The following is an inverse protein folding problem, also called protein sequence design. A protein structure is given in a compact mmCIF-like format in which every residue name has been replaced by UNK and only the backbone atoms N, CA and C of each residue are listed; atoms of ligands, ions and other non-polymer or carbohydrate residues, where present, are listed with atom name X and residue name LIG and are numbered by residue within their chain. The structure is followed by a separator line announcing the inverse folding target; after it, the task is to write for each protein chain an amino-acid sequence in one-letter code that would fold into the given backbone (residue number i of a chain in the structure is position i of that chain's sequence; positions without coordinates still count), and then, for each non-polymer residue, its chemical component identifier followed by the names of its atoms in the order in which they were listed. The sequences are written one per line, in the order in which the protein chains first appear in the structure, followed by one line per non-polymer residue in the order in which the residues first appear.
data_IF_216120877014
#
_entry.id   IF_216120877014
#
_cell.length_a   1.000
_cell.length_b   1.000
_cell.length_c   1.000
_cell.angle_alpha   90.00
_cell.angle_beta   90.00
_cell.angle_gamma   90.00
#
_symmetry.space_group_name_H-M   'P 1'
#
loop_
_entity.id
_entity.type
_entity.pdbx_description
1 polymer ?
#
# COMPACT_ATOMS: atom_id res chain seq x y z
N UNK A 1 6.79 -20.92 20.95
CA UNK A 1 6.07 -19.03 21.68
C UNK A 1 4.22 -19.91 21.15
N UNK A 2 3.90 -19.09 22.54
CA UNK A 2 2.54 -19.56 22.52
C UNK A 2 1.69 -18.67 21.75
N UNK A 3 0.75 -19.39 21.16
CA UNK A 3 0.06 -18.60 19.83
C UNK A 3 -0.55 -17.40 20.91
N UNK A 4 -1.05 -17.52 22.39
CA UNK A 4 -1.72 -16.38 22.54
C UNK A 4 -0.97 -15.41 22.82
N UNK A 5 0.37 -15.14 23.07
CA UNK A 5 1.70 -13.91 23.35
C UNK A 5 2.00 -13.29 21.46
N UNK A 6 1.68 -14.48 20.66
CA UNK A 6 2.45 -14.21 19.60
C UNK A 6 0.80 -12.94 18.92
N UNK A 7 -0.27 -13.35 19.00
CA UNK A 7 -1.02 -12.21 18.67
C UNK A 7 -1.58 -11.70 19.81
N UNK A 8 -1.35 -11.38 20.36
CA UNK A 8 -0.99 -10.39 21.61
C UNK A 8 -0.17 -9.42 21.14
N UNK A 9 1.09 -10.18 21.02
CA UNK A 9 2.02 -8.58 20.40
C UNK A 9 1.56 -8.27 18.90
N UNK A 10 0.82 -9.28 18.28
CA UNK A 10 0.71 -8.82 16.63
C UNK A 10 -0.43 -7.51 17.28
N UNK A 11 -1.43 -7.60 18.06
CA UNK A 11 -2.66 -6.99 18.31
C UNK A 11 -1.80 -5.06 18.91
N UNK A 12 -1.17 -5.58 19.77
CA UNK A 12 -0.33 -4.32 20.39
C UNK A 12 0.41 -3.79 19.01
N UNK A 13 1.07 -4.40 18.53
CA UNK A 13 1.97 -3.35 17.25
C UNK A 13 0.98 -2.84 16.21
N UNK A 14 -0.30 -3.74 16.06
CA UNK A 14 -1.39 -3.00 14.79
C UNK A 14 -2.23 -2.07 15.49
N UNK A 15 -2.19 -2.08 16.80
CA UNK A 15 -3.04 -1.03 17.40
C UNK A 15 -2.14 0.28 17.22
N UNK A 16 -0.84 -0.06 17.75
CA UNK A 16 -0.13 1.52 17.60
C UNK A 16 -0.13 2.00 16.30
N UNK A 17 0.45 0.92 15.21
CA UNK A 17 0.19 1.77 13.67
C UNK A 17 -1.38 2.26 13.48
N UNK A 18 -2.25 1.42 13.62
CA UNK A 18 -3.71 2.22 13.19
C UNK A 18 -3.58 4.22 13.88
N UNK A 19 -3.06 4.07 14.73
CA UNK A 19 -2.83 5.83 14.91
C UNK A 19 -1.82 6.38 14.69
N UNK A 20 -0.86 5.94 13.70
CA UNK A 20 0.42 6.13 13.10
C UNK A 20 0.11 7.76 11.81
N UNK A 21 0.39 8.70 11.83
CA UNK A 21 0.19 9.10 10.35
C UNK A 21 1.36 9.01 9.23
N UNK A 22 2.31 8.86 9.98
CA UNK A 22 3.50 8.98 9.18
C UNK A 22 5.09 7.81 9.44
N UNK A 23 5.44 7.52 8.06
CA UNK A 23 6.64 6.78 8.25
C UNK A 23 8.11 7.03 8.66
N UNK A 24 8.98 6.34 9.43
CA UNK A 24 10.09 6.69 9.57
C UNK A 24 11.38 6.16 8.24
N UNK A 25 12.12 6.56 8.22
CA UNK A 25 13.01 5.82 6.85
C UNK A 25 13.27 4.70 7.58
N UNK A 26 13.81 3.63 6.44
CA UNK A 26 14.12 2.27 6.82
C UNK A 26 13.02 1.05 7.61
N UNK A 27 11.76 2.09 7.87
CA UNK A 27 10.27 1.11 8.33
C UNK A 27 9.81 0.80 7.89
N UNK A 28 9.63 -0.74 7.70
CA UNK A 28 8.45 -1.13 7.27
C UNK A 28 7.39 -1.92 7.73
N UNK A 29 6.25 -1.77 8.60
CA UNK A 29 5.30 -2.17 9.69
C UNK A 29 4.27 -3.49 9.28
N UNK A 30 4.25 -3.33 8.14
CA UNK A 30 3.46 -4.09 7.24
C UNK A 30 4.27 -5.62 6.74
N UNK A 31 5.39 -5.10 6.38
CA UNK A 31 6.26 -6.50 5.62
C UNK A 31 6.72 -7.09 7.65
N UNK A 32 7.04 -5.74 8.17
CA UNK A 32 7.62 -7.04 9.68
C UNK A 32 6.14 -7.79 10.18
N UNK A 33 4.89 -7.40 10.54
CA UNK A 33 3.59 -7.94 11.10
C UNK A 33 2.99 -9.18 10.14
N UNK A 34 3.81 -9.09 8.93
CA UNK A 34 3.39 -10.11 7.62
C UNK A 34 4.18 -10.94 7.89
N UNK A 35 5.52 -10.96 8.35
CA UNK A 35 6.86 -12.20 8.97
C UNK A 35 6.14 -12.23 9.97
N UNK A 36 6.04 -11.76 10.95
CA UNK A 36 5.66 -12.15 12.31
C UNK A 36 4.62 -13.17 12.51
N UNK A 37 3.62 -12.94 11.41
CA UNK A 37 2.12 -14.23 11.31
C UNK A 37 2.91 -15.41 10.71
N UNK A 38 3.50 -15.02 9.53
CA UNK A 38 3.89 -16.25 8.69
C UNK A 38 5.23 -16.90 9.23
N UNK A 39 5.99 -16.23 9.83
CA UNK A 39 7.03 -17.13 10.69
C UNK A 39 6.44 -17.49 12.02
N UNK A 40 5.25 -18.00 12.34
CA UNK A 40 5.07 -18.51 13.50
C UNK A 40 4.69 -20.20 13.23
N UNK A 41 4.84 -21.11 13.97
CA UNK A 41 4.84 -22.38 13.83
C UNK A 41 3.40 -23.04 13.15
N UNK A 42 3.54 -24.03 12.48
CA UNK A 42 2.52 -24.40 11.27
C UNK A 42 1.09 -24.61 12.53
N UNK A 43 1.60 -25.19 13.67
CA UNK A 43 1.18 -25.76 14.22
C UNK A 43 -0.04 -24.85 14.79
N UNK A 44 -0.08 -23.70 14.50
CA UNK A 44 -0.76 -22.36 15.35
C UNK A 44 -1.55 -21.44 13.76
N UNK A 45 -1.15 -21.61 12.80
CA UNK A 45 -1.71 -21.57 11.53
C UNK A 45 -2.97 -21.41 11.73
N UNK A 46 -3.96 -22.37 11.70
CA UNK A 46 -5.48 -22.44 12.26
C UNK A 46 -6.07 -21.38 13.12
N UNK A 47 -5.22 -20.97 14.53
CA UNK A 47 -5.55 -20.40 15.60
C UNK A 47 -4.99 -18.54 14.98
N UNK A 48 -4.91 -18.56 14.38
CA UNK A 48 -3.93 -17.07 13.80
C UNK A 48 -4.87 -16.35 12.89
N UNK A 49 -5.70 -17.40 12.12
CA UNK A 49 -6.63 -17.33 11.30
C UNK A 49 -5.85 -15.78 9.84
N UNK A 50 -4.85 -16.96 9.53
CA UNK A 50 -4.32 -16.34 8.51
C UNK A 50 -4.65 -14.65 7.56
N UNK A 51 -5.78 -15.65 7.22
CA UNK A 51 -6.63 -15.18 5.72
C UNK A 51 -7.48 -14.24 6.26
N UNK A 52 -8.09 -13.82 7.14
CA UNK A 52 -8.83 -12.46 7.62
C UNK A 52 -7.53 -11.50 8.39
N UNK A 53 -6.21 -11.98 8.61
CA UNK A 53 -5.12 -11.29 9.46
C UNK A 53 -4.92 -10.55 7.75
N UNK A 54 -4.62 -11.16 7.14
CA UNK A 54 -3.75 -10.78 5.88
C UNK A 54 -5.11 -9.28 4.90
N UNK A 55 -6.26 -9.66 5.04
CA UNK A 55 -7.26 -8.69 4.61
C UNK A 55 -7.28 -7.69 5.94
N UNK A 56 -7.20 -7.74 7.20
CA UNK A 56 -7.39 -6.92 7.86
C UNK A 56 -6.07 -5.97 7.62
N UNK A 57 -4.56 -6.57 7.56
CA UNK A 57 -3.25 -5.57 7.05
C UNK A 57 -3.19 -4.79 6.07
N UNK A 58 -4.14 -5.66 4.70
CA UNK A 58 -4.02 -4.78 3.36
C UNK A 58 -4.89 -3.78 3.38
N UNK A 59 -6.08 -3.90 3.70
CA UNK A 59 -6.80 -2.51 4.39
C UNK A 59 -6.38 -1.67 5.03
N UNK A 60 -5.19 -1.46 5.95
CA UNK A 60 -4.52 -0.28 6.77
C UNK A 60 -3.35 -0.12 5.51
N UNK A 61 -2.94 -0.76 5.21
CA UNK A 61 -1.71 -0.97 4.23
C UNK A 61 -1.63 -0.28 2.92
N UNK A 62 -1.58 -1.92 2.15
CA UNK A 62 -1.58 -2.11 0.83
C UNK A 62 -1.80 -4.18 0.46
N UNK A 63 -2.65 -3.93 -0.69
CA UNK A 63 -3.01 -5.62 -0.97
C UNK A 63 -1.49 -6.02 -1.99
N UNK A 64 -0.91 -5.61 -2.31
CA UNK A 64 0.94 -6.13 -2.58
C UNK A 64 1.61 -5.60 -1.48
N UNK A 65 2.36 -6.53 -0.80
CA UNK A 65 3.62 -6.25 0.58
C UNK A 65 4.75 -5.67 -0.09
N UNK A 66 4.49 -4.48 0.05
CA UNK A 66 6.43 -4.01 -0.30
C UNK A 66 7.68 -4.31 -0.02
N UNK A 67 8.69 -5.16 -0.51
CA UNK A 67 9.92 -5.69 0.17
C UNK A 67 10.75 -4.10 -0.18
N UNK A 68 12.08 -4.54 0.47
CA UNK A 68 13.10 -3.46 0.00
C UNK A 68 13.59 -3.54 -1.46
N UNK A 69 13.76 -4.84 -1.88
CA UNK A 69 14.08 -5.11 -3.31
C UNK A 69 13.15 -4.33 -4.54
N UNK A 70 11.86 -4.25 -4.00
CA UNK A 70 10.79 -3.76 -5.17
C UNK A 70 10.72 -2.25 -4.87
N UNK A 71 10.92 -2.11 -3.64
CA UNK A 71 11.22 -0.02 -3.23
C UNK A 71 12.92 0.24 -3.81
N UNK A 72 13.65 -0.48 -4.03
CA UNK A 72 15.10 -0.18 -4.76
C UNK A 72 14.99 -0.22 -6.15
N UNK A 73 14.13 -1.03 -6.15
CA UNK A 73 13.52 -1.07 -7.92
C UNK A 73 13.22 0.23 -8.34
N UNK A 74 11.91 0.54 -7.76
CA UNK A 74 10.89 1.99 -7.64
C UNK A 74 11.67 2.69 -7.96
N UNK A 75 12.34 2.92 -6.80
CA UNK A 75 13.71 4.12 -6.80
C UNK A 75 14.40 4.52 -7.93
N UNK A 76 15.12 3.62 -8.28
CA UNK A 76 16.15 3.77 -9.57
C UNK A 76 15.27 4.32 -10.65
N UNK A 77 14.02 4.34 -10.61
CA UNK A 77 13.18 4.60 -11.97
C UNK A 77 12.53 6.35 -11.55
N UNK A 78 12.48 6.75 -10.55
CA UNK A 78 11.89 7.91 -9.95
C UNK A 78 11.97 8.99 -10.94
N UNK A 79 11.51 10.01 -11.72
CA UNK A 79 10.32 10.47 -10.68
C UNK A 79 9.10 9.35 -10.95
N UNK A 80 8.57 9.07 -9.94
CA UNK A 80 7.60 8.07 -10.28
C UNK A 80 5.83 8.56 -9.86
N UNK A 81 5.20 8.08 -10.92
CA UNK A 81 3.54 8.29 -10.29
C UNK A 81 2.88 6.91 -10.05
N UNK A 82 2.34 6.73 -8.85
CA UNK A 82 1.55 5.90 -8.52
C UNK A 82 -0.08 5.86 -8.73
N UNK A 83 -0.45 5.06 -9.34
CA UNK A 83 -1.92 5.42 -9.32
C UNK A 83 -2.87 3.90 -9.10
N UNK A 84 -4.08 4.31 -8.38
CA UNK A 84 -4.81 3.08 -7.21
C UNK A 84 -3.89 3.29 -6.26
N UNK A 85 -3.36 4.08 -5.59
CA UNK A 85 -2.46 4.45 -4.57
C UNK A 85 -3.13 4.08 -3.44
N UNK A 86 -4.58 4.07 -2.82
CA UNK A 86 -5.23 3.09 -1.84
C UNK A 86 -5.04 4.26 -0.75
N UNK A 87 -4.45 3.83 0.61
CA UNK A 87 -3.61 4.02 1.42
C UNK A 87 -2.74 4.36 1.05
N UNK A 88 -1.62 4.67 0.15
CA UNK A 88 -0.64 5.20 -0.15
C UNK A 88 0.66 4.66 0.44
N UNK A 89 0.74 3.63 0.64
CA UNK A 89 1.29 3.11 1.80
C UNK A 89 2.92 2.74 0.81
N UNK A 90 2.83 2.37 -0.46
CA UNK A 90 3.74 2.39 -1.04
C UNK A 90 4.82 3.84 -1.11
N UNK A 91 3.83 4.54 -1.75
CA UNK A 91 4.46 6.00 -1.91
C UNK A 91 4.51 6.82 -0.66
N UNK A 92 4.31 6.16 0.66
CA UNK A 92 4.89 6.36 2.31
C UNK A 92 6.01 5.89 2.26
N UNK A 93 6.60 4.87 1.99
CA UNK A 93 7.77 4.07 2.04
C UNK A 93 8.77 4.80 1.37
N UNK A 94 8.49 5.48 -0.26
CA UNK A 94 9.22 5.46 -1.16
C UNK A 94 9.73 6.98 -0.49
N UNK A 95 8.79 7.66 -0.18
CA UNK A 95 8.95 9.11 0.30
C UNK A 95 9.82 9.26 1.66
N UNK A 96 9.44 7.91 2.60
CA UNK A 96 10.73 8.22 3.57
C UNK A 96 11.90 7.76 2.91
N UNK A 97 12.31 7.28 2.20
CA UNK A 97 13.54 7.17 1.44
C UNK A 97 14.00 8.40 0.38
N UNK A 98 13.19 9.33 0.32
CA UNK A 98 13.69 10.23 -0.84
C UNK A 98 13.36 10.56 -1.94
N UNK A 99 12.43 9.54 -2.17
CA UNK A 99 12.46 9.42 -3.88
C UNK A 99 10.99 10.44 -4.09
N UNK A 100 10.95 10.99 -5.03
CA UNK A 100 9.96 11.73 -5.98
C UNK A 100 9.04 10.79 -6.36
N UNK A 101 7.71 10.52 -5.59
CA UNK A 101 6.37 10.43 -6.08
C UNK A 101 5.09 10.71 -5.96
N UNK A 102 4.71 11.10 -7.03
CA UNK A 102 3.20 11.42 -6.89
C UNK A 102 1.89 10.19 -6.77
N UNK A 103 1.50 10.32 -5.92
CA UNK A 103 0.60 9.33 -5.42
C UNK A 103 -0.92 9.55 -5.94
N UNK A 104 -1.60 8.87 -6.65
CA UNK A 104 -3.10 9.22 -7.12
C UNK A 104 -4.11 7.85 -6.94
N UNK A 105 -5.62 8.91 -7.13
CA UNK A 105 -6.77 7.79 -6.44
C UNK A 105 -7.91 8.25 -6.88
N UNK A 106 -8.61 7.81 -7.44
CA UNK A 106 -10.18 8.39 -7.87
C UNK A 106 -10.82 8.37 -6.46
N UNK A 107 -10.71 7.31 -5.53
CA UNK A 107 -11.68 7.48 -4.21
C UNK A 107 -10.47 6.99 -2.88
N UNK A 108 -10.17 7.94 -2.72
CA UNK A 108 -8.39 7.93 -1.53
C UNK A 108 -9.62 7.19 -0.37
N UNK A 109 -9.09 6.29 0.68
CA UNK A 109 -9.46 6.27 2.25
C UNK A 109 -9.33 7.38 2.64
N UNK A 110 -10.07 7.80 3.38
CA UNK A 110 -10.31 8.89 4.74
C UNK A 110 -11.46 8.59 5.51
N UNK A 111 -11.16 9.91 6.78
CA UNK A 111 -12.20 9.25 7.68
C UNK A 111 -13.64 9.32 7.51
N UNK A 112 -13.60 10.14 6.29
CA UNK A 112 -15.30 10.51 6.15
C UNK A 112 -15.27 9.73 4.44
N UNK A 113 -14.27 9.63 4.02
CA UNK A 113 -14.45 8.71 2.60
C UNK A 113 -14.07 7.32 2.35
N UNK A 114 -15.39 7.01 2.20
CA UNK A 114 -15.57 5.43 1.77
C UNK A 114 -14.66 4.41 0.73
N UNK A 115 -14.26 3.82 0.49
CA UNK A 115 -13.13 3.51 -0.38
C UNK A 115 -13.56 1.62 -0.12
N UNK A 116 -13.90 1.02 -1.10
CA UNK A 116 -14.36 -0.29 -1.07
C UNK A 116 -13.42 -1.50 -0.52
N UNK A 117 -11.77 -1.05 -0.99
CA UNK A 117 -10.70 -2.19 -0.83
C UNK A 117 -9.88 -1.76 0.53
N UNK A 118 -10.30 -0.20 0.89
CA UNK A 118 -9.09 -0.18 2.32
C UNK A 118 -10.45 0.31 3.36
N UNK A 119 -11.36 -0.51 4.06
CA UNK A 119 -11.44 -0.47 5.41
C UNK A 119 -11.23 0.99 6.66
N UNK A 120 -10.39 0.51 6.55
CA UNK A 120 -9.79 2.10 7.85
C UNK A 120 -10.24 3.05 7.95
N UNK A 121 -10.85 3.88 9.04
CA UNK A 121 -11.32 4.62 9.36
C UNK A 121 -10.27 5.42 9.87
N UNK A 122 -9.42 6.20 9.28
CA UNK A 122 -8.27 6.92 8.87
C UNK A 122 -7.61 7.92 7.70
N UNK A 123 -6.69 8.98 7.95
CA UNK A 123 -6.16 9.50 6.74
C UNK A 123 -5.25 8.46 6.35
N UNK A 124 -5.01 9.06 5.06
CA UNK A 124 -4.03 7.71 4.51
C UNK A 124 -2.65 7.93 4.82
N UNK A 125 -1.74 7.19 4.61
CA UNK A 125 0.09 7.22 5.11
C UNK A 125 0.94 8.52 4.53
N UNK A 126 0.15 8.80 3.30
CA UNK A 126 0.77 10.12 3.22
C UNK A 126 -0.35 10.79 1.82
N UNK A 127 0.25 11.95 1.47
CA UNK A 127 -0.57 12.97 0.37
C UNK A 127 -0.97 12.19 -0.82
N UNK A 128 -2.39 12.12 -0.91
CA UNK A 128 -2.87 11.69 -2.22
C UNK A 128 -3.21 12.52 -2.98
N UNK A 129 -3.69 12.07 -4.09
CA UNK A 129 -4.46 13.48 -5.63
C UNK A 129 -5.49 12.59 -5.30
N UNK A 130 -6.51 12.75 -5.02
CA UNK A 130 -7.92 12.93 -5.22
C UNK A 130 -8.24 12.67 -7.10
N UNK A 131 -7.97 12.05 -8.23
CA UNK A 131 -8.24 12.00 -9.30
C UNK A 131 -8.24 10.66 -9.96
N UNK A 132 -9.03 10.26 -10.90
CA UNK A 132 -8.71 9.22 -11.91
C UNK A 132 -6.94 9.07 -12.22
N UNK A 133 -6.96 7.64 -12.16
CA UNK A 133 -5.76 6.94 -13.10
C UNK A 133 -5.12 8.05 -14.21
N UNK A 134 -6.33 7.54 -15.53
CA UNK A 134 -6.30 7.93 -16.59
C UNK A 134 -5.83 9.81 -16.31
N UNK A 135 -6.40 10.79 -15.73
CA UNK A 135 -6.06 12.06 -15.79
C UNK A 135 -4.72 12.26 -15.14
N UNK A 136 -4.43 11.56 -14.41
CA UNK A 136 -2.74 11.03 -13.64
C UNK A 136 -1.87 11.22 -14.73
N UNK A 137 -2.15 10.32 -15.26
CA UNK A 137 -1.33 9.42 -16.36
C UNK A 137 -0.73 10.80 -17.37
N UNK A 138 -2.15 11.18 -17.67
CA UNK A 138 -1.89 12.72 -18.99
C UNK A 138 -1.53 13.56 -18.67
N UNK A 139 -1.55 13.98 -17.32
CA UNK A 139 -0.53 14.55 -16.61
C UNK A 139 0.64 14.64 -16.45
N UNK A 140 1.22 13.95 -16.03
CA UNK A 140 2.22 13.46 -16.03
C UNK A 140 2.64 11.92 -16.44
N UNK A 141 3.08 12.56 -17.79
CA UNK A 141 3.63 11.64 -18.30
C UNK A 141 5.04 11.67 -18.53
N UNK A 142 5.79 12.34 -18.09
CA UNK A 142 7.35 12.01 -18.07
C UNK A 142 7.66 11.22 -17.22
N UNK A 143 6.68 11.06 -16.10
CA UNK A 143 6.91 10.39 -14.44
C UNK A 143 6.81 8.47 -15.48
N UNK A 144 7.57 7.61 -14.44
CA UNK A 144 7.34 6.28 -14.80
C UNK A 144 6.12 5.98 -14.14
N UNK A 145 5.68 5.22 -14.75
CA UNK A 145 3.79 4.95 -14.07
C UNK A 145 3.81 3.53 -13.27
N UNK A 146 3.89 3.45 -11.88
CA UNK A 146 3.53 2.64 -10.88
C UNK A 146 2.07 2.06 -11.45
N UNK A 147 1.89 0.56 -11.05
CA UNK A 147 0.55 -0.07 -11.07
C UNK A 147 0.60 -1.00 -10.83
N UNK A 148 0.18 -1.45 -8.87
CA UNK A 148 0.28 -2.68 -8.30
C UNK A 148 -0.68 -3.08 -7.41
N UNK A 149 -1.15 -3.99 -8.20
CA UNK A 149 -2.50 -4.79 -7.51
C UNK A 149 -3.46 -3.79 -7.56
N UNK A 150 -3.86 -3.27 -9.05
CA UNK A 150 -5.21 -2.55 -9.53
C UNK A 150 -6.63 -3.73 -9.31
N UNK A 151 -7.87 -2.89 -8.82
CA UNK A 151 -8.95 -3.70 -9.02
C UNK A 151 -9.16 -4.46 -9.90
N UNK A 152 -9.02 -5.33 -10.68
CA UNK A 152 -9.25 -6.35 -11.61
C UNK A 152 -10.52 -6.22 -12.56
N UNK A 153 -12.03 -5.56 -11.79
CA UNK A 153 -12.99 -5.65 -12.39
C UNK A 153 -13.63 -4.41 -12.74
N UNK A 154 -12.85 -3.61 -12.45
CA UNK A 154 -13.12 -1.91 -12.48
C UNK A 154 -11.82 -1.72 -13.39
N UNK A 155 -12.11 -1.48 -14.71
CA UNK A 155 -11.01 -0.78 -15.67
C UNK A 155 -11.04 0.31 -15.58
N UNK A 156 -12.02 1.63 -15.15
CA UNK A 156 -11.60 2.98 -14.79
C UNK A 156 -10.71 2.66 -13.60
N UNK A 157 -10.54 2.36 -12.73
CA UNK A 157 -9.89 2.01 -11.25
C UNK A 157 -8.30 1.06 -11.48
N UNK A 158 -8.71 0.66 -12.59
CA UNK A 158 -7.29 -0.55 -12.95
C UNK A 158 -6.52 0.18 -14.31
N UNK A 159 -7.26 -0.77 -15.64
CA UNK A 159 -6.33 -1.00 -16.67
C UNK A 159 -6.64 -0.08 -17.55
N UNK A 160 -7.37 1.21 -17.77
CA UNK A 160 -7.81 2.46 -18.09
C UNK A 160 -6.38 3.08 -18.47
N UNK A 161 -5.86 3.72 -17.14
CA UNK A 161 -4.29 4.44 -17.43
C UNK A 161 -3.61 3.34 -18.22
N UNK A 162 -3.13 2.29 -18.77
CA UNK A 162 -2.45 1.78 -19.34
C UNK A 162 -2.24 2.25 -20.84
N UNK A 163 -4.21 2.57 -21.28
CA UNK A 163 -4.41 2.91 -22.28
C UNK A 163 -3.96 4.26 -22.63
N UNK A 164 -4.58 4.71 -21.71
CA UNK A 164 -3.56 6.38 -21.31
C UNK A 164 -2.27 7.05 -21.35
N UNK A 165 -1.49 5.94 -20.72
CA UNK A 165 0.13 6.58 -20.37
C UNK A 165 0.66 6.65 -21.79
N UNK A 166 1.52 7.29 -21.82
CA UNK A 166 2.14 7.42 -23.28
C UNK A 166 3.83 8.14 -22.63
N UNK A 167 3.93 7.56 -21.37
CA UNK A 167 5.46 7.29 -20.78
C UNK A 167 6.19 6.58 -21.17
N UNK A 168 7.70 6.23 -21.00
CA UNK A 168 8.14 5.08 -21.61
C UNK A 168 8.72 3.96 -20.60
N UNK A 169 8.32 3.90 -19.31
CA UNK A 169 8.27 3.35 -18.41
C UNK A 169 7.06 3.01 -17.59
N UNK A 170 6.59 1.52 -17.16
CA UNK A 170 5.72 0.94 -16.96
C UNK A 170 6.25 0.01 -15.84
N UNK A 171 5.94 0.34 -14.25
CA UNK A 171 6.48 -1.26 -13.34
C UNK A 171 4.96 -1.65 -12.70
#
# INVERSE_FOLDING_TARGET
MDASFLLDEYRARLRALRRRRSLRGGENPYLELMTLLVGAPSELSPALDLAERRRELASLFSWAIPNARALEVLAAHAPLLECGAGMGYWSALLRARGVDVLAYDAAPPGRSSKNAYHRAAREPWTRIHRRSSVMAARRHRERTLVLCWPPYDDDAASYAVLRAYRGDTLI
#
